data_IF_232227257359
#
_entry.id   IF_232227257359
#
_cell.length_a   1.000
_cell.length_b   1.000
_cell.length_c   1.000
_cell.angle_alpha   90.00
_cell.angle_beta   90.00
_cell.angle_gamma   90.00
#
_symmetry.space_group_name_H-M   'P 1'
#
loop_
_entity.id
_entity.type
_entity.pdbx_description
1 polymer ?
#
# COMPACT_ATOMS: atom_id res chain seq x y z
N UNK A 1 109.20 33.19 -8.18
CA UNK A 1 109.09 32.55 -7.15
C UNK A 1 107.20 33.38 -7.01
N UNK A 2 106.19 33.22 -8.27
CA UNK A 2 105.61 32.14 -8.16
C UNK A 2 103.80 31.65 -7.62
N UNK A 3 103.05 32.18 -7.43
CA UNK A 3 101.83 31.52 -7.65
C UNK A 3 100.56 32.72 -7.11
N UNK A 4 99.62 33.28 -8.05
CA UNK A 4 98.15 33.19 -7.07
C UNK A 4 97.00 32.60 -8.23
N UNK A 5 97.03 31.51 -8.69
CA UNK A 5 96.38 30.86 -9.67
C UNK A 5 94.83 29.52 -8.80
N UNK A 6 95.31 29.25 -7.56
CA UNK A 6 94.31 28.83 -6.97
C UNK A 6 92.90 29.39 -6.49
N UNK A 7 93.42 30.62 -6.00
CA UNK A 7 91.68 31.25 -5.39
C UNK A 7 90.67 31.51 -6.84
N UNK A 8 90.94 31.57 -7.57
CA UNK A 8 89.94 31.72 -9.05
C UNK A 8 89.24 30.55 -9.36
N UNK A 9 90.16 29.56 -8.62
CA UNK A 9 89.14 28.55 -9.33
C UNK A 9 87.98 27.57 -8.34
N UNK A 10 88.10 27.99 -6.99
CA UNK A 10 86.72 27.92 -5.85
C UNK A 10 85.75 29.06 -6.44
N UNK A 11 85.60 29.96 -6.60
CA UNK A 11 84.58 30.50 -6.73
C UNK A 11 83.59 30.61 -8.49
N UNK A 12 84.68 29.91 -9.19
CA UNK A 12 83.44 29.42 -10.94
C UNK A 12 82.88 27.75 -10.93
N UNK A 13 83.07 26.82 -8.89
CA UNK A 13 82.60 25.61 -8.75
C UNK A 13 81.38 26.04 -8.11
N UNK A 14 81.45 27.18 -7.12
CA UNK A 14 80.08 27.34 -6.42
C UNK A 14 78.95 27.92 -7.39
N UNK A 15 79.04 28.86 -8.24
CA UNK A 15 78.08 29.21 -9.26
C UNK A 15 77.26 28.50 -10.22
N UNK A 16 77.92 27.03 -10.61
CA UNK A 16 77.48 25.86 -11.49
C UNK A 16 76.63 25.12 -10.84
N UNK A 17 76.83 24.60 -9.23
CA UNK A 17 75.93 24.10 -8.54
C UNK A 17 74.47 24.88 -8.20
N UNK A 18 74.51 26.43 -7.92
CA UNK A 18 73.49 26.72 -7.72
C UNK A 18 72.28 27.06 -9.12
N UNK A 19 73.15 27.32 -10.64
CA UNK A 19 72.45 27.22 -11.70
C UNK A 19 71.56 25.33 -11.89
N UNK A 20 72.23 24.77 -11.68
CA UNK A 20 71.88 23.42 -11.89
C UNK A 20 70.87 22.77 -11.14
N UNK A 21 70.82 23.22 -9.42
CA UNK A 21 69.46 23.33 -8.41
C UNK A 21 68.09 23.51 -8.86
N UNK A 22 68.21 25.15 -9.28
CA UNK A 22 67.14 26.10 -10.03
C UNK A 22 67.08 25.60 -11.57
N UNK A 23 67.57 24.53 -12.11
CA UNK A 23 67.05 24.06 -13.42
C UNK A 23 66.18 22.63 -12.61
N UNK A 24 66.83 22.09 -11.90
CA UNK A 24 65.99 21.30 -11.03
C UNK A 24 64.52 20.88 -10.49
N UNK A 25 64.37 22.56 -9.47
CA UNK A 25 63.19 22.79 -9.39
C UNK A 25 62.38 23.06 -10.46
N UNK A 26 62.81 23.95 -11.24
CA UNK A 26 61.54 24.10 -12.44
C UNK A 26 61.11 22.54 -13.27
N UNK A 27 62.11 22.02 -13.62
CA UNK A 27 61.84 20.30 -14.00
C UNK A 27 61.14 19.30 -13.27
N UNK A 28 60.93 19.41 -11.73
CA UNK A 28 60.13 19.21 -10.73
C UNK A 28 58.94 19.76 -10.67
N UNK A 29 58.68 20.71 -10.85
CA UNK A 29 57.49 21.23 -10.95
C UNK A 29 56.40 20.79 -12.16
N UNK A 30 57.21 21.12 -13.59
CA UNK A 30 56.89 20.90 -14.63
C UNK A 30 56.45 19.77 -15.25
N UNK A 31 57.14 18.43 -14.55
CA UNK A 31 56.75 17.18 -14.12
C UNK A 31 55.62 17.14 -13.45
N UNK A 32 55.76 17.56 -12.34
CA UNK A 32 54.35 17.86 -11.51
C UNK A 32 53.50 17.82 -11.93
N UNK A 33 53.15 19.30 -12.77
CA UNK A 33 52.28 19.92 -13.76
C UNK A 33 51.46 19.13 -14.98
N UNK A 34 52.81 18.13 -15.66
CA UNK A 34 52.28 17.60 -16.49
C UNK A 34 51.79 16.25 -16.04
N UNK A 35 51.97 15.72 -15.33
CA UNK A 35 51.23 14.64 -14.25
C UNK A 35 49.55 15.11 -14.63
N UNK A 36 49.63 16.18 -13.83
CA UNK A 36 48.15 16.97 -13.93
C UNK A 36 47.58 17.03 -14.83
N UNK A 37 48.46 17.56 -16.07
CA UNK A 37 47.77 17.69 -17.10
C UNK A 37 47.71 16.46 -17.96
N UNK A 38 48.54 15.37 -17.96
CA UNK A 38 47.82 14.13 -19.51
C UNK A 38 47.18 13.31 -18.84
N UNK A 39 46.45 13.41 -16.99
CA UNK A 39 45.75 12.38 -16.73
C UNK A 39 44.28 12.84 -17.06
N UNK A 40 43.46 12.09 -18.03
CA UNK A 40 42.74 11.93 -19.16
C UNK A 40 41.44 12.45 -17.63
N UNK A 41 41.67 12.13 -16.53
CA UNK A 41 40.16 12.52 -16.04
C UNK A 41 40.50 14.60 -15.27
N UNK A 42 41.40 14.80 -14.93
CA UNK A 42 41.92 15.77 -14.58
C UNK A 42 41.93 17.21 -15.57
N UNK A 43 42.72 16.61 -17.22
CA UNK A 43 42.84 17.61 -18.08
C UNK A 43 41.85 18.54 -19.22
N UNK A 44 41.01 18.01 -18.68
CA UNK A 44 39.59 18.69 -19.21
C UNK A 44 38.64 19.36 -18.19
N UNK A 45 39.50 19.26 -16.70
CA UNK A 45 38.49 19.99 -15.72
C UNK A 45 39.37 20.94 -15.53
N UNK A 46 38.93 22.10 -14.94
CA UNK A 46 39.27 23.72 -14.57
C UNK A 46 40.53 23.98 -15.27
N UNK A 47 40.37 24.58 -16.76
CA UNK A 47 40.75 24.74 -17.67
C UNK A 47 41.79 26.24 -17.11
N UNK A 48 40.78 27.13 -16.30
CA UNK A 48 41.18 28.16 -16.23
C UNK A 48 42.40 28.05 -14.93
N UNK A 49 42.34 27.28 -14.41
CA UNK A 49 43.57 27.06 -13.27
C UNK A 49 44.73 26.69 -13.93
N UNK A 50 44.55 25.79 -14.27
CA UNK A 50 45.77 25.04 -15.68
C UNK A 50 46.06 26.18 -16.18
N UNK A 51 45.34 27.06 -16.93
CA UNK A 51 46.27 27.80 -17.41
C UNK A 51 46.95 28.91 -16.58
N UNK A 52 46.53 28.67 -15.39
CA UNK A 52 47.03 29.83 -14.48
C UNK A 52 48.42 29.58 -13.89
N UNK A 53 48.46 28.19 -13.78
CA UNK A 53 49.48 26.89 -13.48
C UNK A 53 50.74 26.90 -14.77
N UNK A 54 50.16 26.64 -15.73
CA UNK A 54 51.06 27.25 -17.22
C UNK A 54 51.86 28.45 -17.04
N UNK A 55 51.22 29.28 -16.95
CA UNK A 55 51.67 30.91 -17.13
C UNK A 55 52.23 31.49 -15.64
N UNK A 56 52.31 30.68 -14.16
CA UNK A 56 53.47 30.61 -13.50
C UNK A 56 54.59 30.20 -14.01
N UNK A 57 54.41 28.80 -14.44
CA UNK A 57 56.11 27.56 -14.63
C UNK A 57 56.52 28.53 -15.47
N UNK A 58 55.57 29.69 -16.93
CA UNK A 58 56.53 30.54 -17.75
C UNK A 58 57.19 31.34 -17.01
N UNK A 59 56.16 32.14 -15.93
CA UNK A 59 56.74 33.13 -15.38
C UNK A 59 58.36 33.07 -14.69
N UNK A 60 58.51 31.65 -13.81
CA UNK A 60 59.22 30.67 -13.17
C UNK A 60 60.52 30.68 -14.14
N UNK A 61 60.45 30.19 -15.24
CA UNK A 61 61.65 29.92 -15.77
C UNK A 61 62.50 31.64 -16.84
N UNK A 62 61.38 32.44 -17.00
CA UNK A 62 62.02 33.73 -17.32
C UNK A 62 62.20 34.34 -16.19
N UNK A 63 62.06 34.81 -14.68
CA UNK A 63 62.88 35.50 -13.72
C UNK A 63 63.74 35.45 -13.32
N UNK A 64 64.51 36.49 -12.71
CA UNK A 64 65.78 36.78 -12.27
C UNK A 64 66.19 35.71 -10.82
N UNK A 65 67.31 35.49 -10.62
CA UNK A 65 67.62 34.80 -9.64
C UNK A 65 67.03 35.37 -8.58
N UNK A 66 66.69 36.26 -8.68
CA UNK A 66 66.63 37.19 -7.03
C UNK A 66 64.97 36.97 -6.51
N UNK A 67 64.26 36.41 -7.47
CA UNK A 67 63.18 36.91 -7.92
C UNK A 67 62.62 35.11 -7.74
N UNK A 68 63.48 34.39 -8.11
CA UNK A 68 62.74 32.60 -8.69
C UNK A 68 62.39 32.01 -7.14
N UNK A 69 62.94 32.48 -6.15
CA UNK A 69 62.11 31.53 -4.62
C UNK A 69 60.46 32.05 -4.92
N UNK A 70 60.35 33.63 -4.89
CA UNK A 70 59.05 33.97 -4.88
C UNK A 70 58.05 33.03 -5.73
N UNK A 71 58.81 33.19 -7.18
CA UNK A 71 58.15 32.37 -8.07
C UNK A 71 57.80 31.10 -8.16
N UNK A 72 58.54 30.23 -7.46
CA UNK A 72 58.94 29.14 -7.61
C UNK A 72 57.98 28.70 -6.57
N UNK A 73 56.92 29.24 -5.70
CA UNK A 73 56.10 29.17 -4.46
C UNK A 73 55.26 29.61 -5.05
N UNK A 74 54.73 30.33 -5.64
CA UNK A 74 53.45 30.84 -6.82
C UNK A 74 53.35 30.08 -7.72
N UNK A 75 54.06 29.43 -8.45
CA UNK A 75 54.06 28.06 -9.13
C UNK A 75 53.79 26.95 -8.57
N UNK A 76 54.64 26.74 -7.40
CA UNK A 76 54.09 25.46 -6.57
C UNK A 76 52.12 25.37 -6.21
N UNK A 77 51.68 26.84 -6.24
CA UNK A 77 50.66 27.12 -5.27
C UNK A 77 49.53 27.21 -6.57
N UNK A 78 50.14 27.22 -7.71
CA UNK A 78 49.20 27.09 -9.03
C UNK A 78 49.09 26.06 -9.46
N UNK A 79 49.82 25.00 -9.20
CA UNK A 79 49.88 23.88 -9.14
C UNK A 79 48.74 23.25 -8.60
N UNK A 80 48.90 23.36 -7.12
CA UNK A 80 48.10 22.98 -6.03
C UNK A 80 46.49 23.29 -6.42
N UNK A 81 46.60 24.27 -6.42
CA UNK A 81 45.29 24.66 -6.64
C UNK A 81 44.50 24.52 -8.41
N UNK A 82 45.38 24.00 -9.47
CA UNK A 82 45.10 23.61 -10.39
C UNK A 82 44.23 21.70 -10.13
N UNK A 83 45.27 21.27 -9.53
CA UNK A 83 45.02 19.80 -9.03
C UNK A 83 43.29 19.78 -8.34
N UNK A 84 43.45 20.75 -6.92
CA UNK A 84 42.06 20.67 -6.46
C UNK A 84 40.82 21.05 -7.14
N UNK A 85 40.82 22.32 -7.69
CA UNK A 85 39.99 22.33 -9.10
C UNK A 85 39.30 21.72 -9.76
N UNK A 86 40.49 20.86 -10.35
CA UNK A 86 40.37 19.70 -11.19
C UNK A 86 39.40 18.89 -10.80
N UNK A 87 40.06 17.89 -9.55
CA UNK A 87 39.10 17.55 -8.74
C UNK A 87 38.03 17.69 -8.59
N UNK A 88 37.74 18.70 -8.18
CA UNK A 88 36.56 19.47 -7.85
C UNK A 88 35.38 19.27 -8.72
N UNK A 89 35.22 19.68 -10.02
CA UNK A 89 34.71 19.85 -11.33
C UNK A 89 34.50 18.30 -11.35
N UNK A 90 35.58 17.15 -10.95
CA UNK A 90 35.02 15.96 -11.72
C UNK A 90 34.23 14.78 -10.57
N UNK A 91 34.15 15.59 -9.02
CA UNK A 91 33.30 15.35 -8.37
C UNK A 91 31.61 16.25 -8.10
N UNK A 92 32.07 17.58 -8.85
CA UNK A 92 30.98 18.07 -9.23
C UNK A 92 29.83 17.48 -10.60
N UNK A 93 30.50 17.18 -11.37
CA UNK A 93 30.23 16.28 -12.76
C UNK A 93 29.37 14.97 -12.25
N UNK A 94 30.20 14.00 -11.43
CA UNK A 94 29.15 12.77 -10.77
C UNK A 94 28.27 13.19 -9.83
N UNK A 95 28.46 14.16 -8.98
CA UNK A 95 27.41 14.17 -8.15
C UNK A 95 25.87 14.71 -8.96
N UNK A 96 26.44 15.58 -10.32
CA UNK A 96 25.19 16.05 -11.10
C UNK A 96 24.61 15.23 -12.04
N UNK A 97 25.38 13.77 -12.04
CA UNK A 97 25.40 12.83 -12.74
C UNK A 97 24.06 11.88 -11.61
N UNK A 98 24.59 11.95 -10.48
CA UNK A 98 23.72 11.08 -9.53
C UNK A 98 22.61 11.82 -9.20
N UNK A 99 22.19 13.23 -9.60
CA UNK A 99 21.51 13.71 -9.06
C UNK A 99 20.70 12.88 -10.36
N UNK A 100 20.94 13.80 -11.52
CA UNK A 100 19.51 12.92 -12.58
C UNK A 100 18.88 11.91 -12.05
N UNK A 101 19.75 10.88 -11.89
CA UNK A 101 19.67 9.41 -11.71
C UNK A 101 18.53 9.16 -10.37
N UNK A 102 18.93 10.03 -9.46
CA UNK A 102 18.11 10.15 -8.65
C UNK A 102 16.77 10.57 -9.15
N UNK A 103 16.64 11.78 -9.82
CA UNK A 103 15.77 12.44 -10.09
C UNK A 103 14.33 11.24 -11.23
N UNK A 104 15.11 10.77 -11.87
CA UNK A 104 14.82 9.63 -12.61
C UNK A 104 14.26 8.38 -12.03
N UNK A 105 15.29 7.79 -10.79
CA UNK A 105 14.32 6.97 -9.63
C UNK A 105 13.16 7.52 -9.11
N UNK A 106 13.12 8.56 -8.57
CA UNK A 106 11.87 8.90 -7.95
C UNK A 106 10.78 9.19 -8.62
N UNK A 107 10.98 9.51 -10.14
CA UNK A 107 9.72 9.77 -11.25
C UNK A 107 9.24 8.23 -11.38
N UNK A 108 9.98 7.38 -11.81
CA UNK A 108 9.79 6.00 -11.91
C UNK A 108 9.14 5.48 -10.23
N UNK A 109 9.37 5.48 -9.51
CA UNK A 109 8.72 5.10 -7.92
C UNK A 109 7.59 6.06 -8.07
N UNK A 110 6.86 7.21 -8.18
CA UNK A 110 6.01 7.85 -8.26
C UNK A 110 4.91 7.34 -9.29
N UNK A 111 5.54 6.78 -10.33
CA UNK A 111 4.66 6.02 -11.32
C UNK A 111 3.87 5.03 -11.13
N UNK A 112 4.68 4.24 -10.01
CA UNK A 112 4.65 2.92 -9.68
C UNK A 112 3.69 2.72 -8.57
N UNK A 113 3.46 4.05 -7.80
CA UNK A 113 2.93 4.23 -6.80
C UNK A 113 1.74 4.67 -7.06
N UNK A 114 1.24 5.71 -8.19
CA UNK A 114 0.48 5.57 -9.02
C UNK A 114 -0.71 4.63 -9.58
N UNK A 115 0.53 3.54 -10.07
CA UNK A 115 -0.50 2.63 -10.46
C UNK A 115 -0.96 1.55 -9.73
N UNK A 116 -0.50 1.44 -8.51
CA UNK A 116 -0.68 1.04 -6.67
C UNK A 116 -1.68 0.95 -6.34
N UNK A 117 -1.85 2.28 -6.58
CA UNK A 117 -3.31 3.28 -5.91
C UNK A 117 -4.27 3.36 -6.79
N UNK A 118 -3.96 3.36 -8.29
CA UNK A 118 -5.57 2.98 -9.05
C UNK A 118 -5.63 1.46 -9.17
N UNK A 119 -5.03 0.96 -8.60
CA UNK A 119 -5.20 -0.69 -8.63
C UNK A 119 -6.16 -1.26 -7.54
N UNK A 120 -5.68 -0.59 -6.56
CA UNK A 120 -6.32 -0.36 -5.21
C UNK A 120 -7.63 -0.02 -5.08
N UNK A 121 -7.71 1.38 -5.90
CA UNK A 121 -9.06 2.16 -6.19
C UNK A 121 -10.23 1.21 -6.79
N UNK A 122 -9.54 0.57 -7.91
CA UNK A 122 -10.26 -0.72 -8.55
C UNK A 122 -11.06 -1.57 -7.82
N UNK A 123 -10.10 -1.98 -6.48
CA UNK A 123 -10.92 -3.00 -6.13
C UNK A 123 -11.48 -2.88 -4.75
N UNK A 124 -11.42 -1.74 -4.54
CA UNK A 124 -12.49 -1.07 -3.36
C UNK A 124 -13.70 -0.69 -3.99
N UNK A 125 -13.56 -0.34 -5.43
CA UNK A 125 -14.68 -0.21 -6.22
C UNK A 125 -15.43 -1.44 -6.59
N UNK A 126 -15.03 -2.38 -6.56
CA UNK A 126 -15.39 -3.68 -7.34
C UNK A 126 -16.00 -4.12 -5.73
N UNK A 127 -15.39 -4.25 -4.66
CA UNK A 127 -16.08 -4.65 -3.35
C UNK A 127 -17.30 -3.60 -2.75
N UNK A 128 -17.30 -2.59 -3.18
CA UNK A 128 -18.19 -1.68 -3.11
C UNK A 128 -19.91 -2.05 -3.80
N UNK A 129 -19.42 -2.28 -4.87
CA UNK A 129 -20.30 -2.73 -6.04
C UNK A 129 -21.23 -3.90 -5.25
N UNK A 130 -20.22 -5.03 -5.03
CA UNK A 130 -20.19 -6.00 -4.17
C UNK A 130 -21.43 -6.20 -3.22
N UNK A 131 -21.00 -5.41 -2.64
CA UNK A 131 -22.02 -4.78 -0.98
C UNK A 131 -23.14 -4.30 -1.50
N UNK A 132 -23.42 -3.67 -2.48
CA UNK A 132 -24.93 -2.62 -2.56
C UNK A 132 -25.63 -4.07 -3.16
N UNK A 133 -25.21 -4.41 -4.11
CA UNK A 133 -25.57 -5.90 -4.67
C UNK A 133 -26.72 -6.68 -3.92
N UNK A 134 -25.49 -7.02 -2.45
CA UNK A 134 -25.80 -7.69 -1.30
C UNK A 134 -26.52 -6.90 -0.33
N UNK A 135 -26.90 -6.03 -0.55
CA UNK A 135 -27.41 -4.80 0.35
C UNK A 135 -29.03 -5.28 -0.37
N UNK A 136 -29.01 -5.10 -2.16
CA UNK A 136 -30.16 -4.84 -2.81
C UNK A 136 -31.11 -6.09 -2.53
N UNK A 137 -30.24 -6.95 -2.81
CA UNK A 137 -30.63 -8.80 -2.40
C UNK A 137 -31.29 -8.95 -0.77
N UNK A 138 -30.96 -9.05 -0.46
CA UNK A 138 -31.05 -8.52 1.06
C UNK A 138 -32.22 -8.05 1.19
N UNK A 139 -32.45 -6.39 0.97
CA UNK A 139 -33.90 -5.80 1.03
C UNK A 139 -35.06 -6.58 0.13
N UNK A 140 -34.78 -7.36 -1.04
CA UNK A 140 -35.78 -7.78 -1.80
C UNK A 140 -36.34 -8.78 -1.12
N UNK A 141 -35.17 -9.61 -0.55
CA UNK A 141 -35.81 -11.01 0.54
C UNK A 141 -36.40 -10.44 1.88
N UNK A 142 -36.39 -9.49 2.37
CA UNK A 142 -36.99 -8.89 3.51
C UNK A 142 -38.13 -7.77 2.97
N UNK A 143 -38.34 -7.88 1.89
CA UNK A 143 -39.62 -7.43 1.54
C UNK A 143 -40.48 -8.84 1.24
N UNK A 144 -40.20 -9.55 0.35
CA UNK A 144 -40.50 -10.80 0.36
C UNK A 144 -41.07 -11.68 1.10
N UNK A 145 -40.24 -11.89 2.92
CA UNK A 145 -40.65 -12.26 3.55
C UNK A 145 -41.85 -11.46 4.35
N UNK A 146 -42.00 -10.20 4.58
CA UNK A 146 -43.18 -9.29 4.82
C UNK A 146 -44.36 -9.68 4.01
N UNK A 147 -44.22 -9.94 2.97
CA UNK A 147 -45.28 -10.21 1.83
C UNK A 147 -45.99 -11.30 2.21
N UNK A 148 -44.76 -12.36 2.50
CA UNK A 148 -45.58 -13.62 3.12
C UNK A 148 -46.16 -13.94 4.49
N UNK A 149 -45.20 -13.10 5.37
CA UNK A 149 -45.92 -12.55 6.85
C UNK A 149 -47.09 -11.87 6.67
N UNK A 150 -47.84 -11.24 5.78
CA UNK A 150 -48.97 -10.58 5.46
C UNK A 150 -50.54 -11.26 5.21
N UNK A 151 -49.59 -12.27 4.08
CA UNK A 151 -50.67 -13.21 3.42
C UNK A 151 -50.72 -14.37 4.59
N UNK A 152 -49.53 -14.83 5.48
CA UNK A 152 -50.47 -15.69 6.52
C UNK A 152 -50.95 -15.06 7.22
N UNK A 153 -50.50 -13.41 7.96
CA UNK A 153 -51.95 -13.27 8.66
C UNK A 153 -52.94 -13.24 8.06
N UNK A 154 -53.37 -12.94 6.86
CA UNK A 154 -54.45 -12.59 6.33
C UNK A 154 -55.43 -13.93 6.48
N UNK A 155 -54.41 -14.92 5.68
CA UNK A 155 -54.98 -16.75 5.97
C UNK A 155 -55.34 -16.96 7.56
N UNK A 156 -54.71 -16.68 8.05
CA UNK A 156 -54.97 -16.92 9.59
C UNK A 156 -56.53 -16.32 10.37
N UNK A 157 -56.58 -14.97 9.64
CA UNK A 157 -57.39 -14.43 10.10
C UNK A 157 -59.12 -14.66 9.48
N UNK A 158 -58.64 -14.95 7.92
CA UNK A 158 -59.45 -15.69 7.59
C UNK A 158 -60.47 -17.14 8.37
N UNK A 159 -59.29 -17.98 8.43
CA UNK A 159 -59.60 -19.27 9.13
C UNK A 159 -60.18 -19.18 10.80
N UNK A 160 -59.80 -18.04 11.13
CA UNK A 160 -60.72 -17.64 12.33
C UNK A 160 -61.52 -17.50 12.19
N UNK A 161 -62.24 -16.59 11.32
CA UNK A 161 -63.61 -15.63 10.86
C UNK A 161 -64.67 -17.55 10.84
N UNK A 162 -64.44 -17.94 9.81
CA UNK A 162 -64.79 -19.15 9.36
C UNK A 162 -64.73 -20.50 10.24
N UNK A 163 -63.51 -20.38 11.18
CA UNK A 163 -64.37 -21.19 12.38
C UNK A 163 -65.44 -20.81 13.20
N UNK A 164 -65.38 -19.25 13.47
CA UNK A 164 -66.41 -18.42 14.31
C UNK A 164 -68.14 -18.70 13.95
N UNK A 165 -67.39 -18.65 12.37
CA UNK A 165 -69.10 -19.07 11.37
C UNK A 165 -69.53 -20.33 11.19
N UNK A 166 -68.58 -21.55 11.35
CA UNK A 166 -69.01 -22.99 12.02
C UNK A 166 -69.50 -23.44 13.55
N UNK A 167 -69.08 -22.31 13.97
CA UNK A 167 -69.59 -22.49 15.89
C UNK A 167 -70.28 -21.85 15.68
N UNK A 168 -71.09 -21.22 15.15
CA UNK A 168 -72.28 -20.26 15.22
C UNK A 168 -73.23 -21.02 14.64
N UNK A 169 -73.09 -21.90 13.48
CA UNK A 169 -74.24 -22.70 12.71
C UNK A 169 -74.02 -24.00 13.70
N UNK A 170 -72.95 -24.70 13.91
CA UNK A 170 -73.17 -25.81 14.94
C UNK A 170 -73.98 -25.41 16.23
N UNK A 171 -74.27 -24.41 16.64
CA UNK A 171 -74.68 -24.36 18.15
C UNK A 171 -75.84 -23.48 17.30
N UNK A 172 -76.71 -23.30 16.33
CA UNK A 172 -77.87 -23.18 16.07
C UNK A 172 -78.49 -24.25 15.46
N UNK A 173 -77.80 -25.22 14.87
CA UNK A 173 -78.23 -26.94 14.77
C UNK A 173 -78.77 -27.55 15.94
N UNK A 174 -77.63 -27.38 17.22
CA UNK A 174 -78.08 -28.03 18.35
C UNK A 174 -79.17 -27.60 18.97
N UNK A 175 -79.82 -26.27 19.27
CA UNK A 175 -80.68 -25.40 19.73
C UNK A 175 -81.96 -25.95 18.64
N UNK A 176 -82.04 -26.11 17.36
CA UNK A 176 -83.29 -26.71 16.32
C UNK A 176 -83.45 -28.20 17.16
N UNK A 177 -82.40 -28.72 17.04
CA UNK A 177 -82.74 -30.23 17.16
C UNK A 177 -83.28 -30.69 18.88
N UNK A 178 -82.53 -29.80 19.54
CA UNK A 178 -82.99 -29.49 20.80
C UNK A 178 -84.31 -28.82 21.19
N UNK A 179 -85.13 -27.99 20.11
CA UNK A 179 -86.63 -27.72 20.41
C UNK A 179 -87.25 -29.06 19.53
N UNK A 180 -86.89 -29.82 18.54
CA UNK A 180 -87.24 -30.39 18.16
C UNK A 180 -87.92 -31.85 18.80
N UNK A 181 -86.88 -31.83 19.83
CA UNK A 181 -86.85 -33.30 20.70
C UNK A 181 -87.90 -32.73 22.05
N UNK A 182 -87.93 -31.78 22.02
CA UNK A 182 -89.03 -30.99 22.84
C UNK A 182 -90.49 -30.89 22.44
N UNK A 183 -90.21 -30.53 21.29
CA UNK A 183 -92.03 -30.43 20.26
C UNK A 183 -92.42 -31.89 20.34
N UNK A 184 -91.51 -33.06 20.01
CA UNK A 184 -91.82 -34.23 20.09
C UNK A 184 -92.15 -35.19 21.55
N UNK A 185 -91.75 -34.77 22.71
CA UNK A 185 -91.80 -34.89 23.93
C UNK A 185 -93.19 -34.35 24.13
N UNK A 186 -93.57 -33.02 24.01
CA UNK A 186 -94.88 -32.50 23.96
C UNK A 186 -96.01 -32.98 23.38
N UNK A 187 -95.61 -33.56 22.02
CA UNK A 187 -96.62 -34.22 21.31
C UNK A 187 -97.23 -35.75 21.78
N UNK A 188 -95.92 -36.43 22.29
CA UNK A 188 -96.16 -37.53 23.25
C UNK A 188 -96.90 -37.73 24.34
N UNK A 189 -96.68 -35.96 25.09
CA UNK A 189 -97.47 -35.96 26.38
C UNK A 189 -98.95 -36.03 25.79
N UNK A 190 -99.03 -34.54 24.99
CA UNK A 190 -100.77 -34.88 24.49
C UNK A 190 -101.35 -35.71 23.61
N UNK A 191 -100.18 -36.55 23.22
CA UNK A 191 -101.46 -38.07 22.22
C UNK A 191 -101.26 -39.19 23.62
N UNK A 192 -100.98 -38.81 24.80
CA UNK A 192 -100.94 -39.75 26.00
C UNK A 192 -100.66 -40.92 26.08
N UNK A 193 -99.79 -40.95 25.33
CA UNK A 193 -98.10 -42.08 25.36
C UNK A 193 -96.93 -41.53 25.72
N UNK A 194 -97.07 -42.54 26.92
CA UNK A 194 -95.19 -42.50 27.85
C UNK A 194 -94.94 -43.35 27.16
N UNK A 195 -93.32 -42.79 26.58
CA UNK A 195 -92.09 -43.47 26.14
C UNK A 195 -91.65 -44.02 27.35
N UNK A 196 -91.73 -45.15 27.43
CA UNK A 196 -91.01 -46.12 28.77
C UNK A 196 -89.42 -46.55 27.89
N UNK A 197 -88.38 -46.37 28.78
CA UNK A 197 -87.09 -47.26 28.95
C UNK A 197 -87.09 -47.60 27.80
N UNK A 198 -85.79 -47.25 27.46
CA UNK A 198 -84.63 -48.20 26.54
C UNK A 198 -83.13 -47.88 27.21
N UNK A 199 -82.52 -48.75 27.91
CA UNK A 199 -81.28 -48.62 28.11
C UNK A 199 -80.44 -48.57 27.22
N UNK A 200 -79.14 -48.74 26.82
CA UNK A 200 -78.13 -48.95 26.12
C UNK A 200 -76.91 -49.64 26.67
N UNK A 201 -76.60 -50.97 26.77
CA UNK A 201 -76.08 -51.69 27.32
C UNK A 201 -74.50 -51.64 26.71
N UNK A 202 -73.11 -51.95 27.35
CA UNK A 202 -71.93 -52.16 27.15
C UNK A 202 -71.04 -51.25 27.03
N UNK A 203 -69.73 -51.10 28.19
CA UNK A 203 -69.04 -50.34 28.32
C UNK A 203 -68.01 -51.54 27.61
N UNK A 204 -67.10 -50.69 26.61
CA UNK A 204 -66.02 -51.18 26.41
C UNK A 204 -64.97 -49.88 26.33
N UNK A 205 -63.74 -50.42 26.57
CA UNK A 205 -62.56 -49.57 26.95
C UNK A 205 -61.42 -51.12 27.21
N UNK A 206 -60.02 -50.88 27.43
CA UNK A 206 -59.31 -49.85 26.25
C UNK A 206 -58.53 -50.16 25.72
N UNK A 207 -57.54 -49.45 24.88
CA UNK A 207 -56.29 -49.47 24.73
C UNK A 207 -55.38 -48.09 23.75
N UNK A 208 -53.83 -47.64 24.05
CA UNK A 208 -53.66 -46.63 24.34
C UNK A 208 -52.66 -46.61 23.17
N UNK A 209 -53.22 -45.53 22.05
CA UNK A 209 -52.08 -45.24 20.83
C UNK A 209 -50.47 -44.30 21.52
N UNK A 210 -49.77 -44.53 20.97
CA UNK A 210 -48.24 -44.45 21.25
C UNK A 210 -48.02 -42.57 20.69
N UNK A 211 -47.14 -42.20 22.00
CA UNK A 211 -46.50 -41.35 22.25
C UNK A 211 -45.48 -41.00 20.98
N UNK A 212 -45.18 -39.71 20.78
CA UNK A 212 -44.94 -39.12 19.48
C UNK A 212 -43.22 -39.50 19.32
N UNK A 213 -42.40 -39.69 18.71
CA UNK A 213 -40.76 -40.15 18.42
C UNK A 213 -40.44 -38.84 18.55
N UNK A 214 -39.68 -38.72 19.75
CA UNK A 214 -38.17 -37.59 19.75
C UNK A 214 -37.31 -37.27 18.29
N UNK A 215 -36.91 -35.85 17.56
CA UNK A 215 -36.24 -35.87 16.82
C UNK A 215 -34.61 -36.26 17.38
N UNK A 216 -33.98 -36.63 16.74
CA UNK A 216 -32.95 -37.20 17.26
C UNK A 216 -31.84 -35.31 16.14
N UNK A 217 -31.62 -34.47 17.41
CA UNK A 217 -30.09 -33.38 17.34
C UNK A 217 -28.96 -34.55 16.50
N UNK A 218 -28.89 -33.74 15.46
CA UNK A 218 -27.54 -34.22 14.58
C UNK A 218 -27.03 -32.45 15.37
N UNK A 219 -25.91 -33.36 15.99
CA UNK A 219 -24.05 -32.59 16.31
C UNK A 219 -23.95 -32.23 14.59
N UNK A 220 -23.51 -30.87 14.72
CA UNK A 220 -22.36 -30.32 13.33
C UNK A 220 -21.00 -31.23 13.88
N UNK A 221 -20.35 -31.41 12.98
CA UNK A 221 -19.08 -31.79 12.71
C UNK A 221 -17.95 -30.29 12.65
N UNK A 222 -17.46 -30.35 14.15
CA UNK A 222 -16.03 -29.17 13.72
C UNK A 222 -15.06 -29.73 12.53
N UNK A 223 -14.75 -28.54 11.76
CA UNK A 223 -13.94 -28.23 10.74
C UNK A 223 -13.31 -26.91 10.82
#
# INVERSE_FOLDING_TARGET
>A
MSMPAGLALLMLAAASSTAAARNEEYQRLLDRFNVIATDARLANHAPVAMDRAREALAMLNEVRRSQRELWAYVAERRIDAAQAAAEAEVLEAQRLQLQRENDRLQVAIARRDAELARAELERARLQAQIRAEEAERAQRDAEAARAEGEQAQQAAEAARAEASQAKRMAAAQAKAAALAKKEAELQAALSGQSPAAAEPSKAVKPAPAKAPAKPKTKQPAKR
#
